data_IF_798735380763
#
_entry.id   IF_798735380763
#
_cell.length_a   1.000
_cell.length_b   1.000
_cell.length_c   1.000
_cell.angle_alpha   90.00
_cell.angle_beta   90.00
_cell.angle_gamma   90.00
#
_symmetry.space_group_name_H-M   'P 1'
#
loop_
_entity.id
_entity.type
_entity.pdbx_description
1 polymer ?
#
# COMPACT_ATOMS: atom_id res chain seq x y z
N UNK A 1 18.73 -62.67 41.66
CA UNK A 1 19.58 -63.12 41.05
C UNK A 1 19.65 -61.62 40.27
N UNK A 2 21.05 -61.37 40.63
CA UNK A 2 22.43 -61.15 40.74
C UNK A 2 23.06 -61.55 39.07
N UNK A 3 23.44 -60.81 38.12
CA UNK A 3 24.64 -60.73 37.67
C UNK A 3 25.21 -59.43 36.91
N UNK A 4 26.03 -58.22 37.01
CA UNK A 4 26.80 -58.52 37.51
C UNK A 4 27.75 -57.96 35.98
N UNK A 5 28.28 -57.17 35.69
CA UNK A 5 29.67 -56.27 35.06
C UNK A 5 31.12 -57.61 34.20
N UNK A 6 31.09 -56.73 33.31
CA UNK A 6 32.07 -56.25 32.89
C UNK A 6 32.79 -55.43 31.73
N UNK A 7 33.32 -54.16 31.55
CA UNK A 7 34.56 -53.66 30.81
C UNK A 7 34.66 -54.41 29.62
N UNK A 8 34.88 -53.59 28.60
CA UNK A 8 35.91 -52.88 27.67
C UNK A 8 36.34 -51.66 27.49
N UNK A 9 37.01 -51.24 28.15
CA UNK A 9 38.28 -49.49 27.89
C UNK A 9 38.69 -49.31 26.54
N UNK A 10 38.38 -48.71 25.36
CA UNK A 10 39.61 -48.23 24.64
C UNK A 10 39.56 -46.90 24.33
N UNK A 11 40.54 -46.50 24.62
CA UNK A 11 41.34 -45.47 24.22
C UNK A 11 40.99 -44.59 23.03
N UNK A 12 40.30 -43.66 22.60
CA UNK A 12 40.78 -42.48 21.62
C UNK A 12 41.42 -41.25 21.93
N UNK A 13 42.23 -40.80 21.55
CA UNK A 13 43.28 -39.69 21.66
C UNK A 13 41.84 -38.47 21.46
N UNK A 14 41.83 -37.54 22.57
CA UNK A 14 41.66 -35.71 21.98
C UNK A 14 42.37 -35.25 21.34
N UNK A 15 42.48 -34.74 20.38
CA UNK A 15 43.20 -33.88 18.85
C UNK A 15 42.51 -32.61 19.86
N UNK A 16 43.05 -31.35 20.54
CA UNK A 16 42.76 -30.63 20.80
C UNK A 16 43.29 -29.27 19.71
N UNK A 17 42.11 -28.67 18.66
CA UNK A 17 42.75 -27.57 17.88
C UNK A 17 42.20 -26.13 18.73
N UNK A 18 43.61 -25.52 18.80
CA UNK A 18 42.83 -24.41 19.30
C UNK A 18 42.06 -23.19 17.76
N UNK A 19 41.04 -23.26 18.31
CA UNK A 19 40.70 -22.00 17.43
C UNK A 19 41.03 -20.57 17.71
N UNK A 20 42.24 -20.14 16.51
CA UNK A 20 41.91 -19.09 16.50
C UNK A 20 41.15 -17.94 16.29
N UNK A 21 40.65 -17.20 17.36
CA UNK A 21 39.56 -15.98 17.46
C UNK A 21 40.04 -14.64 16.65
N UNK A 22 40.51 -15.00 15.08
CA UNK A 22 40.84 -13.53 14.54
C UNK A 22 39.01 -12.50 14.41
N UNK A 23 39.83 -11.76 15.00
CA UNK A 23 38.74 -10.37 15.25
C UNK A 23 38.95 -9.47 14.10
N UNK A 24 38.84 -10.06 12.87
CA UNK A 24 38.81 -8.96 11.91
C UNK A 24 37.50 -7.71 12.21
N UNK A 25 37.78 -6.73 12.70
CA UNK A 25 36.83 -5.41 12.69
C UNK A 25 36.98 -4.90 10.99
N UNK A 26 36.28 -5.05 10.48
CA UNK A 26 36.07 -4.43 8.54
C UNK A 26 35.28 -3.28 9.14
N UNK A 27 35.68 -2.27 9.84
CA UNK A 27 34.88 -0.75 9.07
C UNK A 27 34.42 -1.01 7.54
N UNK A 28 34.00 -1.36 6.90
CA UNK A 28 33.60 -1.08 5.65
C UNK A 28 32.67 -0.50 5.45
N UNK A 29 32.04 0.40 5.08
CA UNK A 29 31.27 1.29 4.57
C UNK A 29 31.06 0.43 2.84
N UNK A 30 30.39 -0.38 2.96
CA UNK A 30 29.61 -1.01 1.62
C UNK A 30 28.97 0.09 1.00
N UNK A 31 29.51 0.89 0.29
CA UNK A 31 29.00 1.76 -1.13
C UNK A 31 28.90 0.08 -1.95
N UNK A 32 27.72 -0.18 -2.11
CA UNK A 32 27.21 -1.33 -3.21
C UNK A 32 27.27 -0.52 -4.40
N UNK A 33 28.40 -1.13 -5.45
CA UNK A 33 28.93 -0.87 -6.36
C UNK A 33 27.76 -1.25 -7.65
N UNK A 34 26.58 -1.15 -7.29
CA UNK A 34 25.74 -1.29 -8.50
C UNK A 34 26.38 -0.34 -9.96
N UNK A 35 26.69 -1.30 -11.04
CA UNK A 35 27.11 -0.37 -11.98
C UNK A 35 26.16 0.37 -12.54
N UNK A 36 26.16 1.27 -13.23
CA UNK A 36 24.45 2.19 -13.83
C UNK A 36 23.62 1.32 -14.83
N UNK A 37 24.36 0.63 -15.12
CA UNK A 37 23.91 -0.53 -15.75
C UNK A 37 23.08 -1.57 -15.38
N UNK A 38 22.73 -1.91 -14.42
CA UNK A 38 21.91 -2.40 -13.51
C UNK A 38 21.37 -1.81 -12.61
N UNK A 39 21.04 -0.47 -12.30
CA UNK A 39 19.57 0.30 -12.11
C UNK A 39 18.56 0.54 -12.76
N UNK A 40 17.40 0.55 -12.32
CA UNK A 40 16.40 0.65 -12.72
C UNK A 40 15.98 1.93 -13.41
N UNK A 41 16.54 3.23 -12.87
CA UNK A 41 16.75 4.42 -13.12
C UNK A 41 18.23 4.99 -13.43
N UNK A 42 18.94 5.89 -14.06
CA UNK A 42 19.66 6.81 -14.05
C UNK A 42 20.02 7.18 -12.27
N UNK A 43 21.37 7.59 -12.08
CA UNK A 43 21.56 8.27 -10.69
C UNK A 43 20.51 9.53 -10.70
N UNK A 44 21.27 10.24 -11.84
CA UNK A 44 20.30 11.91 -11.91
C UNK A 44 19.00 11.72 -11.98
N UNK A 45 18.07 10.35 -12.33
CA UNK A 45 16.43 10.20 -12.67
C UNK A 45 16.28 9.91 -11.26
N UNK A 46 17.01 9.34 -10.14
CA UNK A 46 16.69 8.59 -9.39
C UNK A 46 16.90 10.08 -8.38
N UNK A 47 17.90 10.78 -8.46
CA UNK A 47 18.01 11.98 -7.54
C UNK A 47 16.96 12.83 -7.91
N UNK A 48 16.76 13.27 -9.14
CA UNK A 48 15.12 13.99 -9.82
C UNK A 48 14.01 13.85 -8.75
N UNK A 49 13.65 12.33 -8.70
CA UNK A 49 12.52 11.91 -7.92
C UNK A 49 12.32 11.95 -6.82
N UNK A 50 13.52 11.91 -6.14
CA UNK A 50 13.97 11.86 -4.49
C UNK A 50 13.63 13.42 -4.18
N UNK A 51 14.09 14.17 -4.91
CA UNK A 51 13.80 15.72 -4.61
C UNK A 51 12.90 16.05 -4.75
N UNK A 52 12.07 15.65 -5.68
CA UNK A 52 11.01 15.95 -6.45
C UNK A 52 9.77 15.28 -5.40
N UNK A 53 9.87 13.87 -4.74
CA UNK A 53 9.13 13.45 -3.77
C UNK A 53 9.63 14.25 -2.29
N UNK A 54 10.40 14.94 -1.86
CA UNK A 54 10.48 15.36 -0.30
C UNK A 54 10.05 16.54 -0.75
N UNK A 55 9.83 17.50 -2.13
CA UNK A 55 9.06 18.47 -2.01
C UNK A 55 8.13 18.63 -1.72
N UNK A 56 7.37 17.70 -2.57
CA UNK A 56 5.66 17.16 -2.47
C UNK A 56 5.49 16.85 -1.23
N UNK A 57 6.14 16.48 -0.33
CA UNK A 57 5.65 15.64 0.94
C UNK A 57 5.77 16.86 1.89
N UNK A 58 7.20 17.49 1.93
CA UNK A 58 7.33 19.47 2.00
C UNK A 58 5.90 19.90 1.95
N UNK A 59 5.34 20.50 0.81
CA UNK A 59 4.21 20.86 0.59
C UNK A 59 3.13 20.30 1.02
N UNK A 60 2.88 19.33 1.57
CA UNK A 60 1.80 18.38 1.97
C UNK A 60 1.64 18.58 3.46
N UNK A 61 2.52 19.11 4.10
CA UNK A 61 2.93 19.16 5.75
C UNK A 61 1.45 20.24 6.13
N UNK A 62 0.68 20.27 6.87
CA UNK A 62 0.22 21.10 7.99
C UNK A 62 0.54 20.68 9.14
N UNK A 63 1.20 22.28 9.65
CA UNK A 63 1.87 22.65 10.98
C UNK A 63 0.42 22.91 11.86
N UNK A 64 0.86 22.05 13.23
CA UNK A 64 -0.50 22.98 14.52
C UNK A 64 -0.36 24.50 14.49
N UNK A 65 -1.54 24.65 14.50
CA UNK A 65 -2.17 26.02 14.43
C UNK A 65 -2.16 26.76 12.80
N UNK A 66 -1.74 25.53 11.33
CA UNK A 66 -1.28 26.57 10.39
C UNK A 66 -3.08 25.81 10.40
N UNK A 67 -3.77 26.93 9.09
CA UNK A 67 -4.66 26.93 8.04
C UNK A 67 -4.97 25.52 7.26
N UNK A 68 -5.72 24.67 7.34
CA UNK A 68 -5.73 23.48 6.49
C UNK A 68 -6.61 23.88 4.91
N UNK A 69 -7.37 25.06 5.16
CA UNK A 69 -7.61 24.87 3.65
C UNK A 69 -8.90 26.38 3.87
N UNK A 70 -9.64 27.43 3.06
CA UNK A 70 -10.18 28.31 2.72
C UNK A 70 -11.46 27.98 3.66
N UNK A 71 -12.20 26.53 3.63
CA UNK A 71 -13.28 26.66 4.15
C UNK A 71 -12.72 25.61 5.38
N UNK A 72 -11.68 25.66 5.73
CA UNK A 72 -12.02 24.43 7.10
C UNK A 72 -11.03 25.63 8.40
N UNK A 73 -11.19 24.75 9.77
CA UNK A 73 -9.89 25.07 10.80
C UNK A 73 -8.63 25.20 10.86
N UNK A 74 -7.96 25.72 11.73
CA UNK A 74 -6.44 25.35 11.68
C UNK A 74 -6.77 23.75 12.38
N UNK A 75 -5.06 23.52 11.88
CA UNK A 75 -4.50 22.03 13.01
C UNK A 75 -4.45 21.83 14.03
N UNK A 76 -5.75 21.56 14.67
CA UNK A 76 -5.77 21.55 16.19
C UNK A 76 -5.46 20.12 16.64
N UNK A 77 -4.84 19.28 15.91
CA UNK A 77 -4.62 17.53 16.49
C UNK A 77 -3.23 17.42 17.30
N UNK A 78 -2.30 18.75 18.09
CA UNK A 78 -1.16 19.00 18.64
C UNK A 78 0.38 18.05 17.82
N UNK A 79 -0.03 17.92 16.17
CA UNK A 79 1.45 17.69 15.24
C UNK A 79 1.38 18.05 13.88
N UNK A 80 2.25 17.87 13.62
CA UNK A 80 2.03 17.77 11.99
C UNK A 80 1.48 16.87 11.26
N UNK A 81 0.62 16.87 10.36
CA UNK A 81 -0.02 16.37 9.63
C UNK A 81 0.46 16.24 8.23
N UNK A 82 -0.20 15.12 6.90
CA UNK A 82 -0.20 15.48 5.78
C UNK A 82 -1.24 14.98 5.08
N UNK A 83 -1.45 16.06 3.82
CA UNK A 83 -2.60 15.59 3.37
C UNK A 83 -1.94 15.18 1.98
N UNK A 84 -2.96 14.42 1.01
CA UNK A 84 -2.62 13.54 -0.08
C UNK A 84 -1.90 14.44 -1.35
N UNK A 85 -2.54 16.11 -1.35
CA UNK A 85 -2.07 17.07 -2.24
C UNK A 85 -1.43 18.44 -1.95
N UNK A 86 -0.60 19.29 -2.20
CA UNK A 86 -0.27 20.47 -1.83
C UNK A 86 -0.67 21.50 -1.89
N UNK A 87 -1.87 21.49 -3.42
CA UNK A 87 -2.64 22.54 -3.52
C UNK A 87 -4.09 22.53 -3.19
N UNK A 88 -4.05 22.67 -2.14
CA UNK A 88 -6.04 22.80 -1.60
C UNK A 88 -6.66 21.26 -1.57
N UNK A 89 -5.99 20.18 -2.42
CA UNK A 89 -6.76 19.07 -2.92
C UNK A 89 -6.72 18.59 -1.45
N UNK A 90 -8.17 17.60 -1.08
CA UNK A 90 -8.11 16.91 0.23
C UNK A 90 -7.84 17.62 1.66
N UNK A 91 -8.27 18.36 1.87
CA UNK A 91 -7.77 18.66 3.48
C UNK A 91 -8.46 18.55 4.36
N UNK A 92 -7.79 17.08 4.47
CA UNK A 92 -7.79 16.45 5.51
C UNK A 92 -6.40 15.34 5.70
N UNK A 93 -6.28 14.35 7.06
CA UNK A 93 -5.52 13.44 6.86
C UNK A 93 -6.20 12.22 6.58
N UNK A 94 -5.35 11.76 5.18
CA UNK A 94 -5.62 10.92 3.90
C UNK A 94 -5.02 9.46 4.89
N UNK A 95 -5.18 8.35 5.25
CA UNK A 95 -4.72 6.99 6.09
C UNK A 95 -4.25 6.67 4.48
N UNK A 96 -4.71 6.17 3.66
CA UNK A 96 -4.48 5.66 2.82
C UNK A 96 -3.13 6.13 2.22
N UNK A 97 -3.62 7.16 1.57
CA UNK A 97 -2.50 8.28 0.61
C UNK A 97 -1.07 7.88 1.47
N UNK A 98 -1.08 8.37 2.91
CA UNK A 98 -0.08 8.77 3.62
C UNK A 98 0.39 7.18 4.15
N UNK A 99 0.30 5.96 4.89
CA UNK A 99 0.88 4.62 4.73
C UNK A 99 0.99 4.25 3.38
N UNK A 100 0.76 4.67 2.30
CA UNK A 100 1.29 4.20 1.04
C UNK A 100 2.60 5.00 0.81
N UNK A 101 2.68 6.04 1.39
CA UNK A 101 3.69 7.07 0.95
C UNK A 101 5.24 6.60 1.79
N UNK A 102 5.02 5.96 3.06
CA UNK A 102 5.80 6.02 4.18
C UNK A 102 7.24 5.50 4.06
N UNK A 103 7.22 4.31 2.93
CA UNK A 103 8.17 4.02 2.36
C UNK A 103 9.42 4.79 1.67
N UNK A 104 8.88 6.02 1.23
CA UNK A 104 9.66 7.17 0.62
C UNK A 104 10.98 7.52 1.67
N UNK A 105 10.40 7.61 3.22
CA UNK A 105 11.51 7.69 3.98
C UNK A 105 11.15 8.95 4.15
N UNK A 106 10.36 10.17 4.10
CA UNK A 106 10.99 11.52 4.49
C UNK A 106 9.70 11.82 4.83
N UNK A 107 9.02 11.12 5.87
CA UNK A 107 8.35 10.96 6.91
C UNK A 107 8.86 11.00 8.41
N UNK A 108 9.22 11.79 9.44
CA UNK A 108 10.17 12.08 10.11
C UNK A 108 9.50 10.95 11.16
N UNK A 109 10.56 10.44 12.34
CA UNK A 109 9.87 9.77 13.49
C UNK A 109 8.63 10.61 14.42
N UNK A 110 8.62 11.46 14.42
CA UNK A 110 8.28 12.36 15.85
C UNK A 110 6.38 12.60 14.74
N UNK A 111 6.46 12.84 13.28
CA UNK A 111 5.01 12.67 12.62
C UNK A 111 4.58 11.42 12.35
N UNK A 112 5.33 10.57 12.15
CA UNK A 112 5.30 8.70 12.10
C UNK A 112 4.64 8.32 13.04
N UNK A 113 4.69 8.94 14.36
CA UNK A 113 4.02 8.90 15.82
C UNK A 113 2.84 9.13 16.12
N UNK A 114 3.07 10.57 15.57
CA UNK A 114 1.75 11.31 15.82
C UNK A 114 0.77 10.49 15.06
N UNK A 115 0.90 11.17 13.85
CA UNK A 115 -0.19 10.27 12.82
C UNK A 115 -0.48 8.92 13.41
N UNK A 116 0.19 7.58 13.72
CA UNK A 116 -0.07 6.55 13.94
C UNK A 116 -0.88 6.23 15.14
N UNK A 117 -0.79 7.50 16.22
CA UNK A 117 -1.65 7.41 17.34
C UNK A 117 -2.52 8.31 17.19
N UNK A 118 -2.77 9.34 16.51
CA UNK A 118 -3.96 9.63 15.94
C UNK A 118 -4.97 9.05 15.77
N UNK A 119 -4.25 8.05 14.37
CA UNK A 119 -5.04 7.09 13.89
C UNK A 119 -6.31 5.95 14.73
N UNK A 120 -5.30 5.42 15.48
CA UNK A 120 -5.17 4.70 17.02
C UNK A 120 -6.53 5.34 17.60
N UNK A 121 -6.36 6.52 17.91
CA UNK A 121 -7.58 7.36 19.10
C UNK A 121 -8.41 7.58 18.49
N UNK A 122 -9.02 7.25 16.88
CA UNK A 122 -10.24 8.07 15.98
C UNK A 122 -11.21 6.35 15.59
N UNK A 123 -10.11 5.24 15.83
CA UNK A 123 -10.42 3.99 15.53
C UNK A 123 -12.41 3.93 16.21
N UNK A 124 -12.89 3.05 15.18
CA UNK A 124 -14.39 3.10 16.08
C UNK A 124 -15.00 2.44 17.03
N UNK A 125 -15.17 3.25 18.66
CA UNK A 125 -15.03 2.47 19.92
C UNK A 125 -16.40 1.54 19.80
N UNK A 126 -17.30 1.93 18.93
CA UNK A 126 -18.68 1.07 18.64
C UNK A 126 -19.31 1.01 17.44
N UNK A 127 -19.94 0.01 17.11
CA UNK A 127 -20.96 -0.39 16.00
C UNK A 127 -22.29 0.57 16.18
N UNK A 128 -21.93 1.38 14.88
CA UNK A 128 -23.44 2.74 14.73
C UNK A 128 -23.49 2.54 13.57
N UNK A 129 -24.89 3.47 12.67
CA UNK A 129 -25.12 4.09 11.54
C UNK A 129 -25.42 5.48 11.74
N UNK A 130 -25.02 6.15 10.64
CA UNK A 130 -25.08 7.38 9.80
C UNK A 130 -26.27 8.05 10.18
N UNK A 131 -26.73 9.45 9.70
CA UNK A 131 -27.72 9.74 9.28
C UNK A 131 -27.86 9.08 7.99
N UNK A 132 -27.32 8.74 7.15
CA UNK A 132 -27.32 8.50 5.82
C UNK A 132 -27.43 7.10 5.47
N UNK A 133 -27.61 6.46 6.82
CA UNK A 133 -27.46 4.55 6.89
C UNK A 133 -26.90 3.99 6.69
N UNK A 134 -25.49 4.33 6.77
CA UNK A 134 -23.98 3.39 6.27
C UNK A 134 -23.29 2.90 7.87
N UNK A 135 -23.21 1.78 7.66
CA UNK A 135 -22.89 1.20 9.05
C UNK A 135 -21.13 1.50 9.37
N UNK A 136 -21.42 1.57 10.31
CA UNK A 136 -19.80 1.96 10.73
C UNK A 136 -19.44 0.63 12.12
N UNK A 137 -18.55 -0.09 11.81
CA UNK A 137 -18.48 -1.09 12.63
C UNK A 137 -17.74 -0.72 13.78
N UNK A 138 -17.71 -1.74 14.57
CA UNK A 138 -17.01 -1.36 16.01
C UNK A 138 -15.42 -1.67 15.39
N UNK A 139 -14.41 -1.32 15.73
CA UNK A 139 -12.74 -1.14 15.42
C UNK A 139 -12.46 -0.58 13.99
N UNK A 140 -13.74 -0.06 13.11
CA UNK A 140 -13.11 0.26 11.56
C UNK A 140 -12.44 1.79 12.26
N UNK A 141 -11.23 1.75 11.29
CA UNK A 141 -10.33 3.26 10.61
C UNK A 141 -11.02 3.96 9.74
N UNK A 142 -10.97 5.07 10.09
CA UNK A 142 -11.23 6.62 10.03
C UNK A 142 -10.84 6.00 7.89
N UNK A 143 -11.37 6.43 6.94
CA UNK A 143 -11.06 6.64 5.88
C UNK A 143 -9.98 8.24 5.90
N UNK A 144 -10.51 9.03 6.60
CA UNK A 144 -9.50 10.44 6.88
C UNK A 144 -9.64 11.17 8.00
N UNK A 145 -9.13 12.04 8.66
CA UNK A 145 -9.32 12.38 9.84
C UNK A 145 -9.68 14.21 9.86
N UNK A 146 -10.54 14.80 10.29
CA UNK A 146 -10.55 16.62 9.92
C UNK A 146 -9.37 16.80 10.79
N UNK A 147 -8.32 17.82 10.33
CA UNK A 147 -7.07 18.43 11.02
C UNK A 147 -7.59 19.53 11.52
N UNK A 148 -8.43 19.68 11.77
CA UNK A 148 -9.16 20.78 12.54
C UNK A 148 -9.65 20.64 13.97
N UNK A 149 -10.30 19.66 14.11
CA UNK A 149 -10.76 19.26 15.18
C UNK A 149 -10.54 17.33 15.85
N UNK A 150 -9.97 17.27 14.60
CA UNK A 150 -9.34 15.63 15.15
C UNK A 150 -11.13 14.38 14.83
N UNK A 151 -11.54 15.01 14.23
CA UNK A 151 -12.80 14.14 14.34
C UNK A 151 -12.64 13.04 12.90
N UNK A 152 -12.72 11.52 13.07
CA UNK A 152 -12.73 10.84 12.07
C UNK A 152 -13.80 10.67 10.92
N UNK A 153 -13.25 10.51 9.82
CA UNK A 153 -14.60 10.13 8.87
C UNK A 153 -14.32 8.75 7.77
N UNK A 154 -15.14 8.02 8.09
CA UNK A 154 -15.09 7.00 7.81
C UNK A 154 -15.29 6.57 6.43
N UNK A 155 -15.97 7.60 5.51
CA UNK A 155 -15.94 7.52 3.94
C UNK A 155 -15.65 8.20 3.20
N UNK A 156 -15.06 7.77 2.41
CA UNK A 156 -14.69 9.28 1.12
C UNK A 156 -16.17 10.01 0.37
N UNK A 157 -15.71 11.49 0.17
CA UNK A 157 -16.84 11.95 -0.51
C UNK A 157 -17.47 13.03 0.80
N UNK A 158 -17.30 13.27 1.62
CA UNK A 158 -17.82 14.04 2.55
C UNK A 158 -16.69 14.70 4.02
N UNK A 159 -16.64 15.16 4.76
CA UNK A 159 -16.06 15.78 5.73
C UNK A 159 -17.21 16.17 6.71
N UNK A 160 -18.55 15.13 7.12
CA UNK A 160 -19.22 15.54 8.25
C UNK A 160 -19.43 14.35 8.67
N UNK A 161 -19.02 14.17 10.46
CA UNK A 161 -19.34 13.21 10.80
C UNK A 161 -20.60 12.69 10.57
N UNK A 162 -21.26 13.33 11.30
CA UNK A 162 -22.80 12.70 11.20
C UNK A 162 -23.71 12.03 9.66
N UNK A 163 -23.50 13.13 8.98
CA UNK A 163 -23.91 12.59 7.67
C UNK A 163 -22.74 11.81 6.49
N UNK A 164 -22.04 11.16 6.84
CA UNK A 164 -21.27 10.57 6.28
C UNK A 164 -21.19 9.21 5.55
N UNK A 165 -21.13 8.57 4.29
CA UNK A 165 -21.61 7.32 4.14
C UNK A 165 -22.82 7.50 2.93
N UNK A 166 -22.86 7.28 1.71
CA UNK A 166 -24.40 7.08 0.83
C UNK A 166 -24.44 6.01 0.29
N UNK A 167 -25.01 5.46 -0.77
CA UNK A 167 -25.22 4.14 -1.49
C UNK A 167 -23.96 4.38 -2.56
N UNK A 168 -23.38 5.47 -2.53
CA UNK A 168 -22.52 5.48 -4.10
C UNK A 168 -21.02 5.22 -3.37
N UNK A 169 -21.19 5.74 -2.56
CA UNK A 169 -19.31 5.46 -1.67
C UNK A 169 -19.47 3.99 -0.38
N UNK A 170 -20.67 3.06 -0.66
CA UNK A 170 -20.44 1.56 -0.10
C UNK A 170 -21.52 2.43 1.39
N UNK A 171 -21.77 1.03 2.01
CA UNK A 171 -22.42 0.97 3.03
C UNK A 171 -21.74 0.40 4.51
N UNK A 172 -20.11 0.26 4.30
CA UNK A 172 -19.42 -0.14 4.93
C UNK A 172 -18.06 0.59 5.20
N UNK A 173 -17.03 0.79 6.03
CA UNK A 173 -16.34 1.82 5.47
C UNK A 173 -14.74 1.00 4.88
N UNK A 174 -13.75 2.15 4.28
CA UNK A 174 -12.56 1.56 3.33
C UNK A 174 -12.10 0.10 4.05
N UNK A 175 -12.02 -1.10 3.07
CA UNK A 175 -11.42 -1.98 3.60
C UNK A 175 -10.17 -2.00 3.93
N UNK A 176 -8.92 -1.31 2.94
CA UNK A 176 -8.21 -0.84 2.89
C UNK A 176 -7.10 -0.26 3.80
N UNK A 177 -8.04 0.48 4.32
CA UNK A 177 -7.25 1.75 5.56
C UNK A 177 -7.06 0.60 6.91
N UNK A 178 -8.02 -0.23 6.80
CA UNK A 178 -7.55 -1.30 8.30
C UNK A 178 -6.36 -1.76 8.17
N UNK A 179 -5.71 -2.38 7.01
CA UNK A 179 -4.74 -3.01 7.04
C UNK A 179 -3.73 -2.50 7.05
N UNK A 180 -3.75 -1.13 6.26
CA UNK A 180 -3.11 -0.23 5.94
C UNK A 180 -2.23 0.77 7.60
N UNK A 181 -3.44 0.64 8.42
CA UNK A 181 -3.22 0.72 9.67
C UNK A 181 -2.09 -0.14 10.39
N UNK A 182 -2.53 -1.13 10.36
CA UNK A 182 -0.91 -2.59 10.80
C UNK A 182 -0.12 -1.76 10.10
N UNK A 183 0.02 -1.50 8.97
CA UNK A 183 1.47 -1.04 8.05
C UNK A 183 1.75 -0.15 8.74
N UNK A 184 1.18 1.19 9.13
CA UNK A 184 1.80 2.07 9.90
C UNK A 184 2.74 1.73 10.94
N UNK A 185 2.03 1.05 11.89
CA UNK A 185 2.64 0.74 13.43
C UNK A 185 3.95 -0.12 12.93
N UNK A 186 3.72 -1.27 11.85
CA UNK A 186 5.30 -1.91 11.21
C UNK A 186 6.14 -1.14 11.13
N UNK A 187 6.04 -0.63 9.70
CA UNK A 187 6.69 0.66 9.54
C UNK A 187 7.58 1.74 10.18
N UNK A 188 6.54 2.13 11.65
CA UNK A 188 7.46 3.14 12.68
C UNK A 188 8.22 2.06 13.63
N UNK A 189 7.33 1.11 13.68
CA UNK A 189 8.51 -0.30 14.75
C UNK A 189 9.56 -0.80 13.78
N UNK A 190 9.84 -0.84 12.53
CA UNK A 190 11.14 -1.04 11.59
C UNK A 190 12.08 -0.31 11.66
N UNK A 191 11.20 1.05 11.64
CA UNK A 191 12.73 2.27 11.42
C UNK A 191 13.17 2.94 12.53
N UNK A 192 12.00 2.65 13.78
CA UNK A 192 12.60 3.44 14.81
C UNK A 192 12.84 2.40 16.41
N UNK A 193 12.60 1.02 16.22
CA UNK A 193 13.17 0.25 16.85
C UNK A 193 12.01 0.12 18.20
N UNK A 194 11.34 1.40 18.13
CA UNK A 194 10.50 1.43 19.41
C UNK A 194 9.38 0.64 19.50
N UNK A 195 9.17 -0.50 20.54
CA UNK A 195 8.52 -1.35 20.21
C UNK A 195 7.58 -1.29 21.93
N UNK A 196 8.06 -0.40 22.15
CA UNK A 196 6.97 -0.05 23.62
C UNK A 196 5.64 0.66 23.48
N UNK A 197 5.75 1.12 22.24
CA UNK A 197 4.44 1.51 21.01
C UNK A 197 3.22 1.24 21.05
N UNK A 198 3.78 -0.50 20.83
CA UNK A 198 2.48 -1.73 21.02
C UNK A 198 1.59 -1.86 22.11
N UNK A 199 2.12 -1.59 23.69
CA UNK A 199 1.98 -1.65 24.81
C UNK A 199 1.27 0.09 25.14
N UNK A 200 1.08 0.90 24.46
CA UNK A 200 0.86 1.93 24.76
C UNK A 200 -0.78 1.90 24.47
N UNK A 201 -1.25 2.37 26.07
CA UNK A 201 -3.06 2.45 26.05
C UNK A 201 -3.67 3.68 25.19
N UNK A 202 -4.62 3.38 24.15
CA UNK A 202 -5.11 4.78 23.74
C UNK A 202 -6.70 4.49 24.18
N UNK A 203 -7.59 5.01 24.66
CA UNK A 203 -8.71 4.91 25.28
C UNK A 203 -8.60 3.35 25.85
N UNK A 204 -7.88 2.84 26.80
CA UNK A 204 -7.75 2.12 27.56
C UNK A 204 -7.65 0.53 26.51
N UNK A 205 -7.08 0.38 25.57
CA UNK A 205 -7.02 -0.26 24.54
C UNK A 205 -5.34 -0.23 23.80
N UNK A 206 -4.63 -1.34 23.61
CA UNK A 206 -3.11 -1.32 23.89
C UNK A 206 -3.34 -0.84 21.91
N UNK A 207 -1.92 -0.52 21.45
CA UNK A 207 -1.89 -0.47 20.04
C UNK A 207 -1.68 -1.97 19.82
N UNK A 208 -1.47 -2.24 19.82
CA UNK A 208 -1.16 -4.09 19.40
C UNK A 208 -3.18 -4.64 19.14
N UNK A 209 -3.60 -4.60 20.32
CA UNK A 209 -5.26 -4.88 20.50
C UNK A 209 -5.26 -4.40 19.27
N UNK A 210 -5.52 -2.84 19.17
CA UNK A 210 -6.37 -2.23 18.14
C UNK A 210 -6.13 -2.20 16.60
N UNK A 211 -4.67 -2.98 16.49
CA UNK A 211 -4.09 -3.45 15.28
C UNK A 211 -5.01 -4.72 14.96
N UNK A 212 -4.92 -5.54 16.05
CA UNK A 212 -5.94 -6.63 15.79
C UNK A 212 -6.90 -6.66 15.69
N UNK A 213 -7.81 -5.46 16.27
CA UNK A 213 -9.21 -5.44 16.01
C UNK A 213 -9.63 -4.46 14.45
N UNK A 214 -8.52 -3.72 14.20
CA UNK A 214 -8.70 -3.29 12.26
C UNK A 214 -8.23 -4.62 11.85
N UNK A 215 -7.58 -5.70 11.88
CA UNK A 215 -7.11 -6.37 10.59
C UNK A 215 -8.39 -7.25 10.38
N UNK A 216 -9.04 -7.52 11.88
CA UNK A 216 -10.57 -8.65 11.78
C UNK A 216 -11.98 -7.72 11.14
N UNK A 217 -11.68 -6.22 10.65
CA UNK A 217 -12.93 -5.82 10.78
C UNK A 217 -13.73 -5.55 9.47
N UNK A 218 -12.69 -5.93 8.40
CA UNK A 218 -13.18 -6.23 6.77
C UNK A 218 -13.67 -7.70 6.50
N UNK A 219 -15.43 -8.06 6.50
CA UNK A 219 -15.36 -9.00 5.73
C UNK A 219 -14.71 -10.39 5.40
N UNK A 220 -14.33 -11.56 5.41
CA UNK A 220 -13.41 -12.43 4.70
C UNK A 220 -14.19 -13.83 4.65
N UNK A 221 -13.70 -14.66 4.09
CA UNK A 221 -13.79 -15.68 4.35
C UNK A 221 -13.00 -16.64 5.10
N UNK A 222 -14.11 -17.97 5.60
CA UNK A 222 -13.60 -18.58 7.02
C UNK A 222 -12.13 -19.50 6.62
N UNK A 223 -12.40 -20.21 5.01
CA UNK A 223 -11.36 -21.12 4.88
C UNK A 223 -10.20 -20.52 4.63
N UNK A 224 -10.03 -19.40 3.92
CA UNK A 224 -8.67 -18.84 3.32
C UNK A 224 -8.13 -17.12 3.50
N UNK A 225 -9.50 -16.71 4.10
CA UNK A 225 -9.25 -15.39 4.70
C UNK A 225 -9.70 -14.15 3.68
N UNK A 226 -9.83 -14.77 2.23
CA UNK A 226 -9.92 -13.27 1.13
C UNK A 226 -11.47 -13.06 1.62
N UNK A 227 -10.82 -11.52 1.12
CA UNK A 227 -11.68 -10.07 1.96
C UNK A 227 -13.07 -10.65 0.66
N UNK A 228 -14.23 -10.56 1.33
CA UNK A 228 -15.57 -10.56 0.53
C UNK A 228 -16.43 -9.24 1.05
N UNK A 229 -17.08 -8.89 -0.21
CA UNK A 229 -18.21 -7.94 0.01
C UNK A 229 -19.52 -8.63 -0.50
N UNK A 230 -20.80 -8.02 -0.29
CA UNK A 230 -21.91 -7.95 -1.07
C UNK A 230 -23.19 -6.98 -1.30
N UNK A 231 -23.56 -6.81 -2.11
CA UNK A 231 -24.50 -5.30 -3.04
C UNK A 231 -25.47 -5.08 -1.54
N UNK A 232 -25.16 -6.13 -0.09
CA UNK A 232 -26.18 -5.04 1.01
C UNK A 232 -24.88 -4.10 2.04
N UNK A 233 -23.78 -4.97 2.06
CA UNK A 233 -22.80 -4.73 2.95
C UNK A 233 -21.24 -4.33 2.01
N UNK A 234 -21.63 -3.57 0.67
CA UNK A 234 -20.79 -3.07 -0.16
C UNK A 234 -19.86 -2.27 0.54
N UNK A 235 -18.30 -2.81 0.59
CA UNK A 235 -17.55 -1.48 1.11
C UNK A 235 -16.85 -1.45 -0.21
N UNK A 236 -15.86 0.20 0.13
CA UNK A 236 -14.96 0.60 -1.19
C UNK A 236 -13.99 -0.19 -1.53
N UNK A 237 -13.83 -0.84 -2.46
CA UNK A 237 -12.53 -1.54 -3.01
C UNK A 237 -11.31 -0.24 -3.32
N UNK A 238 -10.37 -0.65 -2.61
CA UNK A 238 -9.00 -0.08 -2.62
C UNK A 238 -7.85 -0.34 -3.93
N UNK A 239 -6.99 0.57 -3.82
CA UNK A 239 -6.49 0.82 -5.51
C UNK A 239 -6.97 1.98 -5.83
N UNK A 240 -7.22 2.72 -4.92
CA UNK A 240 -7.60 4.05 -5.63
C UNK A 240 -9.44 4.05 -6.40
N UNK A 241 -10.18 3.36 -6.03
CA UNK A 241 -11.55 3.21 -6.62
C UNK A 241 -12.52 3.07 -5.46
N UNK A 242 -12.44 4.36 -5.16
CA UNK A 242 -13.41 5.80 -4.01
C UNK A 242 -14.56 5.35 -4.37
N UNK A 243 -14.94 5.58 -6.05
CA UNK A 243 -16.18 5.76 -7.06
C UNK A 243 -16.61 5.03 -7.16
N UNK A 244 -16.13 3.65 -7.52
CA UNK A 244 -16.72 2.45 -7.57
C UNK A 244 -17.40 1.77 -7.18
N UNK A 245 -18.38 0.97 -7.57
CA UNK A 245 -18.57 -0.36 -7.19
C UNK A 245 -18.12 -1.86 -7.65
N UNK A 246 -17.68 -2.52 -6.53
CA UNK A 246 -17.52 -4.22 -7.12
C UNK A 246 -17.64 -4.85 -6.25
N UNK A 247 -18.25 -6.07 -6.13
CA UNK A 247 -18.63 -7.39 -5.23
C UNK A 247 -18.31 -8.50 -5.40
N UNK A 248 -18.63 -9.66 -4.69
CA UNK A 248 -17.66 -10.87 -4.94
C UNK A 248 -16.64 -10.87 -3.73
N UNK A 249 -15.94 -11.74 -3.88
CA UNK A 249 -14.61 -11.78 -3.10
C UNK A 249 -13.65 -10.61 -4.08
N UNK A 250 -12.79 -10.01 -2.93
CA UNK A 250 -12.30 -8.82 -3.83
C UNK A 250 -10.31 -9.19 -3.53
N UNK A 251 -10.01 -8.90 -4.63
CA UNK A 251 -8.44 -8.89 -5.13
C UNK A 251 -7.58 -8.22 -4.07
N UNK A 252 -6.95 -6.93 -4.65
CA UNK A 252 -6.81 -5.82 -4.22
C UNK A 252 -6.73 -5.84 -2.78
N UNK A 253 -8.06 -5.73 -1.72
CA UNK A 253 -7.89 -5.29 -0.53
C UNK A 253 -7.56 -7.15 0.03
N UNK A 254 -7.65 -8.07 -0.91
CA UNK A 254 -7.06 -9.97 0.19
C UNK A 254 -5.32 -9.51 -0.05
N UNK A 255 -4.67 -8.74 -1.14
CA UNK A 255 -3.47 -8.86 -0.95
C UNK A 255 -2.59 -7.94 -0.05
N UNK A 256 -3.67 -6.60 0.31
CA UNK A 256 -3.46 -5.94 1.55
C UNK A 256 -3.72 -6.56 2.67
N UNK A 257 -4.53 -7.43 2.91
CA UNK A 257 -4.75 -8.48 3.74
C UNK A 257 -3.64 -9.22 4.17
N UNK A 258 -3.47 -10.06 3.06
CA UNK A 258 -1.72 -10.98 3.29
C UNK A 258 -0.85 -10.03 4.01
N UNK A 259 -0.59 -8.82 2.97
CA UNK A 259 0.95 -7.91 3.91
C UNK A 259 0.28 -7.51 5.46
N UNK A 260 -0.58 -7.26 5.73
CA UNK A 260 -1.33 -6.28 7.04
C UNK A 260 -0.50 -8.26 8.11
N UNK A 261 -1.21 -9.65 7.12
CA UNK A 261 -0.91 -10.62 8.21
C UNK A 261 0.97 -10.70 8.41
N UNK A 262 1.79 -10.80 7.46
CA UNK A 262 3.04 -11.18 7.38
C UNK A 262 3.93 -9.76 8.86
N UNK A 263 2.78 -8.74 8.61
CA UNK A 263 3.68 -7.63 9.32
C UNK A 263 2.84 -7.93 11.00
N UNK A 264 1.68 -8.25 10.99
CA UNK A 264 1.51 -8.93 12.42
C UNK A 264 2.11 -10.24 13.12
N UNK A 265 2.28 -10.79 12.08
CA UNK A 265 3.12 -11.80 12.69
C UNK A 265 4.67 -11.62 13.41
N UNK A 266 5.07 -10.84 12.28
CA UNK A 266 6.52 -10.07 12.55
C UNK A 266 6.47 -9.49 13.73
N UNK A 267 5.42 -8.31 14.00
CA UNK A 267 5.68 -7.94 15.06
C UNK A 267 5.14 -8.38 16.42
N UNK A 268 4.62 -9.92 16.26
CA UNK A 268 4.10 -11.04 17.15
C UNK A 268 5.72 -11.29 17.70
N UNK A 269 6.20 -11.94 16.60
CA UNK A 269 7.58 -12.82 17.33
C UNK A 269 8.37 -11.07 17.47
N UNK A 270 8.33 -10.35 17.27
CA UNK A 270 9.23 -9.22 18.23
C UNK A 270 8.90 -9.10 19.86
N UNK A 271 7.77 -9.43 19.99
CA UNK A 271 6.83 -9.41 20.98
C UNK A 271 6.99 -10.53 22.16
N UNK A 272 7.59 -11.95 21.55
CA UNK A 272 7.97 -12.97 21.84
C UNK A 272 6.63 -14.31 22.13
N UNK A 273 5.63 -12.92 21.00
CA UNK A 273 4.09 -14.35 21.27
C UNK A 273 4.27 -15.28 20.20
N UNK A 274 4.78 -16.16 20.12
CA UNK A 274 4.81 -16.90 18.90
C UNK A 274 3.78 -17.93 18.62
N UNK A 275 2.47 -17.90 19.02
CA UNK A 275 1.49 -18.68 19.31
C UNK A 275 0.66 -17.37 18.06
N UNK A 276 0.93 -16.40 18.13
CA UNK A 276 -0.07 -15.04 17.48
C UNK A 276 1.11 -15.41 16.38
N UNK A 277 1.88 -14.97 15.93
CA UNK A 277 3.21 -15.05 15.01
C UNK A 277 2.78 -16.40 13.95
N UNK A 278 2.17 -17.50 14.58
CA UNK A 278 2.20 -18.13 14.15
C UNK A 278 0.57 -18.38 12.84
N UNK A 279 0.41 -17.86 13.86
CA UNK A 279 -1.59 -17.39 13.72
C UNK A 279 -1.65 -16.90 12.44
N UNK A 280 -1.05 -15.31 12.18
CA UNK A 280 -1.06 -14.80 11.00
C UNK A 280 -0.34 -14.80 9.97
N UNK A 281 0.92 -16.23 10.27
CA UNK A 281 1.76 -16.68 9.15
C UNK A 281 1.14 -17.52 8.38
N UNK A 282 -0.09 -18.04 8.92
CA UNK A 282 -0.83 -18.87 8.67
C UNK A 282 -2.02 -18.69 7.93
N UNK A 283 -2.55 -17.32 8.47
CA UNK A 283 -3.24 -16.58 7.70
C UNK A 283 -2.79 -16.50 6.11
N UNK A 284 -1.67 -15.36 6.15
CA UNK A 284 -0.57 -14.92 5.30
C UNK A 284 -0.79 -16.14 3.66
N UNK A 285 0.18 -17.55 4.46
CA UNK A 285 -0.01 -18.59 3.45
C UNK A 285 -1.49 -19.14 2.81
N UNK A 286 -2.35 -18.77 3.72
CA UNK A 286 -3.66 -19.53 3.20
C UNK A 286 -4.21 -18.23 2.28
N UNK A 287 -4.51 -17.05 1.97
CA UNK A 287 -4.28 -15.73 1.46
C UNK A 287 -3.50 -16.13 0.24
N UNK A 288 -2.31 -16.55 0.41
CA UNK A 288 -1.59 -16.61 -1.18
C UNK A 288 -1.73 -17.49 -1.88
N UNK A 289 -2.30 -19.08 -1.28
CA UNK A 289 -2.64 -19.74 -1.94
C UNK A 289 -3.67 -19.72 -2.53
N UNK A 290 -5.02 -18.67 -2.37
CA UNK A 290 -6.04 -18.86 -2.55
C UNK A 290 -5.80 -17.58 -3.83
N UNK A 291 -5.78 -16.63 -3.69
CA UNK A 291 -5.15 -15.20 -4.67
C UNK A 291 -5.26 -15.65 -6.19
N UNK A 292 -4.33 -16.69 -6.36
CA UNK A 292 -3.84 -17.05 -7.96
C UNK A 292 -5.44 -18.15 -7.98
N UNK A 293 -5.76 -18.79 -7.06
CA UNK A 293 -6.81 -19.79 -7.76
C UNK A 293 -8.56 -19.16 -7.91
N UNK A 294 -8.23 -18.18 -7.25
CA UNK A 294 -9.68 -17.64 -7.30
C UNK A 294 -10.16 -16.61 -8.54
N UNK A 295 -8.66 -15.39 -8.46
CA UNK A 295 -8.73 -14.57 -9.48
C UNK A 295 -7.73 -14.66 -11.21
N UNK A 296 -7.02 -15.38 -11.27
CA UNK A 296 -5.96 -15.51 -11.89
C UNK A 296 -6.51 -15.98 -13.24
N UNK A 297 -6.35 -15.03 -14.12
CA UNK A 297 -7.33 -15.40 -15.37
C UNK A 297 -6.37 -16.86 -16.22
N UNK A 298 -6.60 -16.73 -17.96
CA UNK A 298 -5.74 -17.81 -18.90
C UNK A 298 -4.34 -17.09 -19.27
N UNK A 299 -4.57 -15.52 -18.92
CA UNK A 299 -3.31 -14.51 -19.81
C UNK A 299 -2.24 -14.54 -18.10
N UNK A 300 -2.93 -15.00 -16.74
CA UNK A 300 -1.94 -14.50 -15.77
C UNK A 300 -2.28 -13.33 -14.80
N UNK A 301 -3.43 -12.65 -15.65
CA UNK A 301 -3.71 -11.17 -15.05
C UNK A 301 -4.85 -11.54 -13.57
N UNK A 302 -4.76 -10.89 -12.50
CA UNK A 302 -5.69 -11.31 -11.46
C UNK A 302 -7.10 -10.13 -11.93
N UNK A 303 -8.31 -10.49 -11.90
CA UNK A 303 -9.51 -10.07 -11.71
C UNK A 303 -9.59 -9.16 -10.39
N UNK A 304 -10.67 -8.27 -10.83
CA UNK A 304 -10.11 -7.01 -9.82
C UNK A 304 -11.44 -7.74 -8.97
N UNK A 305 -12.15 -8.86 -8.77
CA UNK A 305 -13.39 -9.79 -8.09
C UNK A 305 -13.75 -11.19 -8.75
N UNK A 306 -14.68 -11.54 -7.37
CA UNK A 306 -15.29 -12.82 -8.58
C UNK A 306 -16.85 -12.00 -8.92
N UNK A 307 -17.11 -11.32 -8.48
CA UNK A 307 -18.23 -10.92 -8.64
C UNK A 307 -18.60 -10.03 -10.18
N UNK A 308 -19.46 -9.10 -10.36
CA UNK A 308 -19.64 -8.80 -11.61
C UNK A 308 -18.90 -7.64 -12.05
N UNK A 309 -17.64 -6.91 -10.92
CA UNK A 309 -16.22 -6.15 -11.86
C UNK A 309 -15.40 -7.04 -11.44
N UNK A 310 -15.35 -8.33 -12.61
CA UNK A 310 -14.81 -9.22 -12.43
C UNK A 310 -13.58 -8.63 -13.95
N UNK A 311 -13.11 -7.52 -14.05
CA UNK A 311 -12.24 -7.09 -15.32
C UNK A 311 -10.88 -7.71 -14.52
N UNK A 312 -9.62 -7.77 -15.65
CA UNK A 312 -8.23 -8.34 -15.05
C UNK A 312 -8.07 -6.72 -14.88
N UNK A 313 -7.05 -6.77 -13.66
CA UNK A 313 -6.99 -5.58 -12.71
C UNK A 313 -5.55 -4.99 -12.69
N UNK A 314 -4.91 -4.58 -13.36
CA UNK A 314 -3.40 -4.07 -13.61
C UNK A 314 -2.93 -4.35 -12.23
N UNK A 315 -3.08 -2.90 -11.39
CA UNK A 315 -3.16 -3.12 -10.11
C UNK A 315 -2.70 -3.99 -9.04
N UNK A 316 -3.81 -4.83 -8.93
CA UNK A 316 -4.09 -6.07 -8.20
C UNK A 316 -2.66 -6.88 -8.58
N UNK A 317 -2.52 -7.00 -9.61
CA UNK A 317 -1.71 -7.61 -10.87
C UNK A 317 -0.31 -7.77 -10.50
N UNK A 318 0.01 -6.45 -10.37
CA UNK A 318 1.18 -5.78 -10.33
C UNK A 318 1.64 -5.95 -8.63
N UNK A 319 1.27 -5.43 -7.86
CA UNK A 319 1.14 -5.35 -6.19
C UNK A 319 1.24 -7.35 -5.97
N UNK A 320 0.21 -7.86 -6.61
CA UNK A 320 0.80 -9.56 -6.15
C UNK A 320 2.08 -9.61 -6.46
N UNK A 321 2.68 -9.65 -7.31
CA UNK A 321 4.21 -9.72 -8.17
C UNK A 321 5.53 -8.34 -6.77
N UNK A 322 4.95 -7.90 -6.91
CA UNK A 322 5.64 -6.47 -5.55
C UNK A 322 5.76 -7.56 -4.50
N UNK A 323 4.88 -8.07 -3.96
CA UNK A 323 4.56 -8.85 -2.53
C UNK A 323 4.70 -10.38 -2.73
N UNK A 324 5.28 -11.04 -3.57
CA UNK A 324 5.77 -12.14 -3.93
C UNK A 324 4.76 -13.46 -3.90
N UNK A 325 3.22 -12.58 -3.89
CA UNK A 325 1.94 -13.76 -4.04
C UNK A 325 1.99 -14.70 -4.90
N UNK A 326 2.70 -14.60 -5.90
CA UNK A 326 2.61 -15.37 -7.09
C UNK A 326 3.78 -16.35 -6.81
N UNK A 327 3.42 -17.86 -7.49
CA UNK A 327 4.41 -18.66 -7.53
C UNK A 327 5.80 -18.38 -8.71
N UNK A 328 6.37 -18.64 -8.90
CA UNK A 328 7.58 -18.48 -10.22
C UNK A 328 7.08 -18.43 -11.63
N UNK A 329 6.59 -19.55 -12.08
CA UNK A 329 5.72 -19.70 -13.25
C UNK A 329 4.92 -18.91 -13.54
N UNK A 330 3.59 -18.60 -12.14
CA UNK A 330 2.60 -17.74 -12.45
C UNK A 330 3.54 -16.49 -12.61
N UNK A 331 4.46 -15.71 -11.99
CA UNK A 331 5.51 -14.38 -12.31
C UNK A 331 5.69 -14.72 -13.69
N UNK A 332 6.23 -15.09 -14.17
CA UNK A 332 7.07 -15.78 -15.32
C UNK A 332 5.84 -14.84 -16.42
N UNK A 333 4.81 -15.90 -16.34
CA UNK A 333 3.84 -15.68 -17.45
C UNK A 333 3.24 -14.24 -17.35
N UNK A 334 2.79 -14.09 -15.87
CA UNK A 334 2.37 -12.51 -15.56
C UNK A 334 3.15 -11.71 -16.24
N UNK A 335 4.82 -11.82 -15.82
CA UNK A 335 5.02 -10.43 -16.41
C UNK A 335 5.39 -10.55 -17.94
N UNK A 336 5.93 -11.66 -18.41
CA UNK A 336 5.74 -11.77 -19.90
C UNK A 336 4.33 -11.11 -20.73
N UNK A 337 3.28 -11.19 -20.13
CA UNK A 337 2.67 -10.68 -20.66
C UNK A 337 2.27 -9.17 -20.31
N UNK A 338 2.13 -8.39 -19.30
CA UNK A 338 2.59 -6.92 -18.78
C UNK A 338 4.08 -6.48 -19.86
N UNK A 339 4.42 -7.46 -20.24
CA UNK A 339 5.95 -6.53 -21.05
C UNK A 339 5.04 -6.42 -22.28
N UNK A 340 4.39 -7.35 -22.85
CA UNK A 340 3.88 -7.18 -24.24
C UNK A 340 2.89 -6.85 -24.45
N UNK A 341 1.92 -6.34 -23.00
CA UNK A 341 1.00 -5.21 -23.08
C UNK A 341 1.44 -3.36 -23.22
N UNK A 342 2.73 -3.17 -22.25
CA UNK A 342 3.55 -2.47 -22.79
C UNK A 342 4.12 -2.25 -23.69
N UNK A 343 5.04 -3.14 -24.47
CA UNK A 343 5.40 -3.20 -26.18
C UNK A 343 3.90 -2.91 -26.94
N UNK A 344 2.78 -3.38 -26.88
CA UNK A 344 2.00 -2.66 -27.57
C UNK A 344 1.11 -1.57 -27.63
N UNK A 345 1.67 -1.14 -26.48
CA UNK A 345 0.92 0.10 -26.23
C UNK A 345 -0.60 0.43 -25.13
N UNK A 346 -0.79 -0.87 -24.70
CA UNK A 346 -1.93 -0.87 -23.67
C UNK A 346 -2.26 -0.70 -22.45
N UNK A 347 -0.86 -0.56 -21.72
CA UNK A 347 -1.07 -1.03 -20.22
C UNK A 347 -0.69 0.92 -19.48
N UNK A 348 0.13 1.26 -20.72
CA UNK A 348 0.48 2.90 -20.14
C UNK A 348 0.23 4.10 -21.11
N UNK A 349 0.27 5.30 -20.64
CA UNK A 349 0.23 6.43 -21.36
C UNK A 349 1.80 7.70 -20.46
N UNK A 350 2.65 7.91 -20.98
CA UNK A 350 3.75 8.78 -20.43
C UNK A 350 4.12 7.84 -19.45
N UNK A 351 4.43 6.70 -18.97
CA UNK A 351 5.08 5.86 -17.96
C UNK A 351 3.66 5.87 -16.77
N UNK A 352 2.78 5.99 -17.15
CA UNK A 352 1.32 6.53 -16.20
C UNK A 352 0.45 5.16 -16.36
N UNK A 353 -0.07 4.67 -15.22
CA UNK A 353 -0.86 3.26 -15.69
C UNK A 353 -2.25 3.30 -15.35
N UNK A 354 -3.16 2.71 -16.26
CA UNK A 354 -4.48 2.37 -15.68
C UNK A 354 -4.49 1.18 -14.59
N UNK A 355 -5.96 1.21 -14.52
CA UNK A 355 -6.22 0.18 -13.63
C UNK A 355 -6.86 -1.06 -14.84
N UNK A 356 -7.13 -0.73 -15.99
CA UNK A 356 -7.30 -2.05 -17.19
C UNK A 356 -6.51 -1.36 -18.12
N UNK A 357 -6.27 -2.63 -19.21
CA UNK A 357 -5.60 -2.21 -20.44
C UNK A 357 -6.89 -1.90 -21.26
N UNK A 358 -6.18 -1.35 -22.43
CA UNK A 358 -6.97 -0.65 -23.30
C UNK A 358 -7.56 -1.63 -24.02
N UNK A 359 -7.14 -2.81 -23.96
CA UNK A 359 -8.05 -4.14 -25.02
C UNK A 359 -8.80 -4.75 -24.52
N UNK A 360 -9.00 -4.46 -22.62
CA UNK A 360 -9.87 -5.03 -22.21
C UNK A 360 -11.13 -3.78 -21.65
N UNK A 361 -11.15 -2.50 -22.31
CA UNK A 361 -11.85 -1.51 -22.14
C UNK A 361 -13.09 -1.84 -21.87
N UNK A 362 -13.85 -1.09 -21.33
CA UNK A 362 -15.12 -0.89 -21.36
C UNK A 362 -15.95 -0.44 -22.42
N UNK A 363 -17.15 -0.70 -22.91
CA UNK A 363 -17.92 -0.79 -24.10
C UNK A 363 -19.05 0.56 -23.95
N UNK A 364 -19.07 0.65 -22.89
CA UNK A 364 -20.15 1.55 -22.37
C UNK A 364 -19.41 2.91 -21.77
N UNK A 365 -20.04 3.17 -20.56
CA UNK A 365 -19.56 4.43 -19.09
C UNK A 365 -18.68 3.56 -18.07
N UNK A 366 -18.25 2.10 -17.90
CA UNK A 366 -17.36 1.74 -16.72
C UNK A 366 -17.39 0.32 -16.90
N UNK A 367 -16.15 0.14 -16.48
CA UNK A 367 -15.64 -0.99 -16.57
C UNK A 367 -15.66 -2.25 -15.33
N UNK A 368 -16.54 -1.25 -14.57
CA UNK A 368 -16.76 -1.66 -12.95
C UNK A 368 -18.34 -2.43 -13.22
N UNK A 369 -18.97 -2.56 -11.90
CA UNK A 369 -20.12 -2.65 -11.72
C UNK A 369 -20.97 -1.42 -11.84
N UNK A 370 -20.78 -0.01 -11.35
CA UNK A 370 -20.80 0.89 -11.39
C UNK A 370 -19.98 2.36 -10.91
N UNK A 371 -19.94 2.94 -11.51
CA UNK A 371 -19.15 4.69 -11.42
C UNK A 371 -19.79 5.29 -11.57
N UNK A 372 -19.34 6.59 -10.00
CA UNK A 372 -19.49 7.79 -10.26
C UNK A 372 -18.76 8.86 -11.25
N UNK A 373 -17.44 8.31 -11.43
CA UNK A 373 -16.53 8.95 -12.35
C UNK A 373 -17.20 8.86 -13.84
N UNK A 374 -16.99 9.21 -14.74
CA UNK A 374 -17.35 9.62 -15.85
C UNK A 374 -16.08 8.43 -16.76
N UNK A 375 -16.61 7.70 -17.77
CA UNK A 375 -15.39 6.88 -18.97
C UNK A 375 -14.06 8.02 -19.26
N UNK A 376 -13.00 7.50 -19.17
CA UNK A 376 -11.70 7.84 -19.24
C UNK A 376 -10.86 9.48 -18.23
N UNK A 377 -11.99 9.32 -17.14
CA UNK A 377 -11.60 10.23 -16.21
C UNK A 377 -11.26 9.47 -14.38
N UNK A 378 -10.33 10.01 -13.95
CA UNK A 378 -10.29 9.36 -12.20
C UNK A 378 -9.87 7.93 -12.30
N UNK A 379 -10.80 7.41 -11.61
CA UNK A 379 -10.71 5.81 -10.99
C UNK A 379 -11.29 4.94 -12.12
N UNK A 380 -12.14 5.84 -13.22
CA UNK A 380 -12.71 5.38 -14.11
C UNK A 380 -11.76 5.37 -15.56
N UNK A 381 -10.51 5.30 -15.88
CA UNK A 381 -9.83 4.81 -16.99
C UNK A 381 -8.60 6.27 -17.50
N UNK A 382 -8.76 7.01 -16.00
CA UNK A 382 -7.23 7.78 -15.81
C UNK A 382 -6.04 6.86 -16.09
N UNK A 383 -4.89 7.91 -15.76
CA UNK A 383 -3.68 6.92 -16.09
C UNK A 383 -3.10 7.69 -14.66
N UNK A 384 -2.67 6.64 -14.04
CA UNK A 384 -1.73 7.09 -12.66
C UNK A 384 -0.32 6.82 -12.25
N UNK A 385 0.47 7.89 -11.49
CA UNK A 385 1.57 7.23 -11.57
C UNK A 385 1.86 6.83 -10.39
N UNK A 386 1.37 6.18 -9.50
CA UNK A 386 0.87 5.51 -8.11
C UNK A 386 1.58 3.98 -8.36
N UNK A 387 0.92 3.71 -9.16
CA UNK A 387 1.18 2.08 -9.48
C UNK A 387 2.56 1.52 -10.21
N UNK A 388 3.24 2.93 -11.08
CA UNK A 388 3.95 2.78 -11.97
C UNK A 388 5.67 2.05 -10.89
N UNK A 389 5.85 1.79 -9.75
CA UNK A 389 7.06 1.27 -9.81
C UNK A 389 6.52 -0.59 -9.20
N UNK A 390 5.86 -0.55 -9.15
CA UNK A 390 4.96 -2.09 -9.20
C UNK A 390 4.69 -2.58 -10.54
N UNK A 391 4.81 -2.05 -11.50
CA UNK A 391 4.38 -2.44 -12.73
C UNK A 391 6.18 -2.57 -13.02
N UNK A 392 6.56 -2.08 -13.25
CA UNK A 392 8.21 -1.86 -13.28
C UNK A 392 8.97 -2.61 -12.61
N UNK A 393 8.73 -3.26 -11.63
CA UNK A 393 8.82 -4.52 -10.94
C UNK A 393 8.19 -6.05 -11.58
N UNK A 394 7.03 -5.65 -11.76
CA UNK A 394 6.69 -6.54 -12.89
C UNK A 394 7.30 -7.17 -13.79
N UNK A 395 7.53 -6.07 -14.91
CA UNK A 395 8.24 -6.47 -15.97
C UNK A 395 9.38 -6.68 -15.73
N UNK A 396 10.68 -6.21 -14.68
CA UNK A 396 11.71 -6.50 -14.38
C UNK A 396 11.80 -8.22 -14.32
N UNK A 397 11.20 -8.60 -14.04
CA UNK A 397 11.03 -10.12 -13.57
C UNK A 397 11.62 -10.69 -15.05
N UNK A 398 11.46 -10.61 -16.05
CA UNK A 398 11.56 -11.31 -17.26
C UNK A 398 12.24 -10.43 -18.43
N UNK A 399 11.97 -9.01 -18.27
CA UNK A 399 12.60 -8.11 -19.04
C UNK A 399 13.09 -6.17 -18.62
N UNK A 400 13.95 -6.67 -17.51
CA UNK A 400 14.86 -5.26 -17.07
C UNK A 400 14.61 -3.99 -17.99
N UNK A 401 15.31 -4.27 -19.49
CA UNK A 401 15.33 -3.20 -20.20
C UNK A 401 14.14 -2.46 -20.50
N UNK A 402 12.60 -3.23 -20.38
CA UNK A 402 11.73 -2.88 -21.10
C UNK A 402 10.89 -2.02 -19.46
N UNK A 403 11.42 -2.76 -18.62
CA UNK A 403 11.09 -1.61 -17.09
C UNK A 403 11.54 -0.46 -16.87
N UNK A 404 13.39 -0.45 -17.31
CA UNK A 404 13.86 0.86 -17.28
C UNK A 404 13.40 1.84 -18.58
N UNK A 405 13.09 1.32 -19.72
CA UNK A 405 12.12 2.44 -20.51
C UNK A 405 10.88 3.26 -19.73
N UNK A 406 9.99 1.69 -19.27
CA UNK A 406 8.52 2.62 -18.78
C UNK A 406 8.98 3.28 -17.43
N UNK A 407 10.02 2.93 -16.86
CA UNK A 407 10.59 4.02 -15.57
C UNK A 407 10.77 5.67 -16.62
N UNK A 408 11.86 5.54 -17.40
CA UNK A 408 12.16 6.64 -18.23
C UNK A 408 11.57 7.46 -18.53
N UNK A 409 10.06 6.72 -19.20
CA UNK A 409 9.10 8.04 -19.51
C UNK A 409 8.40 8.29 -18.55
N UNK A 410 8.39 7.26 -17.50
CA UNK A 410 7.53 7.91 -16.34
C UNK A 410 8.16 9.27 -15.72
N UNK A 411 9.33 9.26 -15.58
CA UNK A 411 10.41 10.23 -15.02
C UNK A 411 10.42 11.35 -16.10
N UNK A 412 10.27 11.13 -17.89
CA UNK A 412 10.46 12.45 -18.17
C UNK A 412 9.13 13.25 -18.37
N UNK A 413 7.88 12.43 -18.01
CA UNK A 413 6.43 13.42 -17.74
C UNK A 413 6.83 14.05 -16.62
N UNK A 414 7.29 13.58 -15.67
CA UNK A 414 7.52 14.20 -14.48
C UNK A 414 8.25 15.82 -14.52
N UNK A 415 9.40 15.48 -15.59
CA UNK A 415 10.39 16.29 -15.60
C UNK A 415 9.95 17.45 -16.45
N UNK A 416 9.07 16.65 -17.71
CA UNK A 416 8.03 17.93 -18.64
C UNK A 416 7.36 18.70 -17.44
N UNK A 417 6.34 17.73 -17.12
CA UNK A 417 5.22 19.05 -16.08
C UNK A 417 5.54 19.46 -14.88
N UNK A 418 6.80 19.12 -14.14
CA UNK A 418 7.14 19.95 -13.13
C UNK A 418 6.63 21.27 -13.13
N UNK A 419 5.72 21.00 -11.64
CA UNK A 419 4.90 22.23 -11.05
C UNK A 419 6.26 23.27 -10.22
N UNK A 420 7.27 22.91 -10.16
CA UNK A 420 8.73 23.69 -9.76
C UNK A 420 9.04 24.64 -11.08
N UNK A 421 8.61 24.02 -11.92
CA UNK A 421 8.66 25.50 -13.21
C UNK A 421 8.17 26.37 -13.46
N UNK A 422 6.76 26.50 -12.53
CA UNK A 422 5.80 27.28 -12.86
C UNK A 422 4.29 27.03 -12.06
N UNK A 423 3.22 28.16 -12.06
CA UNK A 423 2.35 27.94 -11.75
C UNK A 423 1.67 27.09 -13.21
N UNK A 424 1.84 27.16 -14.27
CA UNK A 424 1.17 26.23 -15.19
C UNK A 424 1.58 25.22 -15.39
N UNK A 425 2.30 24.49 -14.33
CA UNK A 425 2.93 23.16 -14.36
C UNK A 425 1.99 22.36 -13.17
N UNK A 426 1.62 21.14 -13.25
CA UNK A 426 1.17 20.76 -12.35
C UNK A 426 1.67 19.14 -11.52
N UNK A 427 2.33 18.62 -12.30
CA UNK A 427 2.92 17.54 -11.81
C UNK A 427 4.07 17.28 -10.58
N UNK A 428 3.88 16.38 -9.92
CA UNK A 428 3.03 14.97 -10.30
C UNK A 428 1.35 15.59 -9.92
N UNK A 429 0.53 14.86 -10.88
CA UNK A 429 -0.93 14.63 -10.71
C UNK A 429 -1.52 13.44 -9.91
N UNK A 430 -2.70 13.79 -9.31
CA UNK A 430 -2.80 12.28 -8.91
C UNK A 430 -3.47 11.31 -10.33
N UNK A 431 -4.03 11.96 -10.83
CA UNK A 431 -4.54 10.92 -12.64
C UNK A 431 -4.35 12.02 -14.13
N UNK A 432 -4.23 11.58 -14.86
CA UNK A 432 -4.45 12.12 -16.05
C UNK A 432 -5.30 10.96 -16.84
N UNK A 433 -5.86 11.97 -18.22
CA UNK A 433 -5.72 10.91 -19.50
C UNK A 433 -5.42 11.80 -20.67
N UNK A 434 -5.19 11.42 -22.10
CA UNK A 434 -4.61 11.87 -23.40
C UNK A 434 -5.78 12.92 -23.60
N UNK A 435 -7.85 12.63 -23.54
CA UNK A 435 -8.18 13.46 -23.78
C UNK A 435 -8.44 14.93 -23.28
N UNK A 436 -7.97 15.16 -22.09
CA UNK A 436 -7.52 16.14 -21.05
C UNK A 436 -7.99 16.60 -20.21
N UNK A 437 -8.43 15.06 -19.52
CA UNK A 437 -8.65 15.10 -18.06
C UNK A 437 -7.11 15.34 -17.38
N UNK A 438 -7.28 16.18 -16.35
CA UNK A 438 -6.18 16.06 -15.42
C UNK A 438 -6.78 16.21 -13.87
N UNK A 439 -6.40 15.79 -12.89
CA UNK A 439 -6.74 16.17 -11.30
C UNK A 439 -5.79 16.14 -10.28
N UNK A 440 -6.15 16.76 -9.23
CA UNK A 440 -5.50 17.23 -7.76
C UNK A 440 -4.00 16.94 -8.76
N UNK A 441 -3.01 18.50 -8.74
CA UNK A 441 -1.39 18.58 -9.03
C UNK A 441 -0.84 18.21 -7.27
N UNK A 442 0.05 18.09 -7.41
CA UNK A 442 0.82 18.14 -6.31
C UNK A 442 0.75 16.68 -5.50
N UNK A 443 0.51 15.62 -6.64
CA UNK A 443 -0.80 14.46 -5.76
C UNK A 443 0.96 13.17 -5.08
N UNK A 444 0.76 12.97 -3.86
CA UNK A 444 1.75 12.51 -3.06
C UNK A 444 2.23 11.05 -3.66
N UNK A 445 1.31 10.31 -3.62
CA UNK A 445 1.36 8.72 -3.35
C UNK A 445 2.10 8.72 -5.20
N UNK A 446 1.74 9.02 -6.32
CA UNK A 446 2.41 9.24 -7.35
C UNK A 446 3.97 9.36 -7.41
N UNK A 447 4.29 10.47 -6.79
CA UNK A 447 6.03 10.11 -6.26
C UNK A 447 6.30 8.93 -5.16
N UNK A 448 5.77 9.33 -4.17
CA UNK A 448 6.14 8.28 -3.32
C UNK A 448 6.38 6.98 -3.13
N UNK A 449 5.49 6.28 -4.02
CA UNK A 449 5.17 5.06 -3.69
C UNK A 449 6.20 4.31 -5.09
N UNK A 450 6.17 5.08 -6.54
CA UNK A 450 7.52 4.82 -7.62
C UNK A 450 8.33 5.05 -6.48
N UNK A 451 9.33 5.80 -6.40
CA UNK A 451 10.40 5.87 -5.61
C UNK A 451 10.08 4.72 -4.33
N UNK A 452 9.52 4.38 -3.93
CA UNK A 452 9.76 3.47 -2.96
C UNK A 452 9.93 1.67 -3.65
N UNK A 453 9.09 1.55 -4.88
CA UNK A 453 9.07 0.31 -5.45
C UNK A 453 10.15 0.07 -6.57
N UNK A 454 11.05 1.51 -7.34
CA UNK A 454 12.17 1.14 -7.78
C UNK A 454 13.91 1.23 -6.72
N UNK A 455 13.57 1.53 -5.08
CA UNK A 455 14.27 0.84 -4.58
C UNK A 455 14.52 -0.39 -4.54
N UNK A 456 13.55 -1.53 -4.53
CA UNK A 456 13.53 -2.76 -4.39
C UNK A 456 13.52 -3.56 -5.87
N UNK A 457 13.42 -2.78 -7.07
CA UNK A 457 14.08 -2.98 -8.78
C UNK A 457 15.62 -3.58 -8.14
N UNK A 458 15.83 -5.06 -8.68
CA UNK A 458 17.07 -4.96 -8.99
C UNK A 458 17.07 -5.96 -9.87
N UNK A 459 18.23 -6.21 -10.83
CA UNK A 459 18.44 -6.51 -11.88
C UNK A 459 18.63 -8.07 -12.04
N UNK A 460 17.80 -9.38 -12.19
CA UNK A 460 18.29 -10.77 -12.39
C UNK A 460 19.42 -11.41 -12.61
#
# INVERSE_FOLDING_TARGET
MEFNLNTLTNHMKRTVFPLLFLTIILLGHGQSMFTPKDAILSDGDLEFLKTLTETIIDSSRIYPGERVADQMGNNNTGGILVKPGGRGSYPAFWIRDYAMSLESGFISREEQRHMLLLTASTQADRTWITKNGALIPFGAIADHIRMDDGLPIYFPGTYSFEEQGTPEFGRTPPYGDQFLFVHMAFYFIKTTSELTILEQKINGTSLMDRLEIAFNVPPSRLEDHIVTTTDHFRGIDFGFRDVMTITGDLCYPSILKFKAALELSELFEKLNNQQKADKYQLIAGKIKEAIPLLFMDERGMLKASTGKGNQPDVWSTALALYYDILSQVETEKTSRFLSQAYENGHLSYKGNIRHILTTDDFDESTAWEFSLAQKNTYQNGAYWGTPTGWVCYAIAKTNFKLAQQLAKEYIDDLRQNDFRKGPEYGAPYECFHPSGHTQNPLYMTTVSCPLAAFGNIVKP
#
